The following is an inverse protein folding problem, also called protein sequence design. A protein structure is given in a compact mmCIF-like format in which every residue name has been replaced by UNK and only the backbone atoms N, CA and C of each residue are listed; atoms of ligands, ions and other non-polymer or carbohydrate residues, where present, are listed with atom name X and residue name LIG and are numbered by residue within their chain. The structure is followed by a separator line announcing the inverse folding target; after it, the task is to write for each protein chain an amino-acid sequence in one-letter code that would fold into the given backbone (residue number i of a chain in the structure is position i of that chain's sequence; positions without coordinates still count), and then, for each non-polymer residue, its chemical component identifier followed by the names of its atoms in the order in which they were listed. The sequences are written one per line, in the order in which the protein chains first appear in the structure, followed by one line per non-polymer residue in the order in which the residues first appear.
data_IF_789919187505
#
_entry.id   IF_789919187505
#
_cell.length_a   1.000
_cell.length_b   1.000
_cell.length_c   1.000
_cell.angle_alpha   90.00
_cell.angle_beta   90.00
_cell.angle_gamma   90.00
#
_symmetry.space_group_name_H-M   'P 1'
#
loop_
_entity.id
_entity.type
_entity.pdbx_description
1 polymer ?
#
# COMPACT_ATOMS: atom_id res chain seq x y z
N UNK A 1 2.06 0.11 -5.69
CA UNK A 1 1.31 1.54 -5.32
C UNK A 1 1.01 0.32 -3.83
N UNK A 2 0.67 1.41 -2.80
CA UNK A 2 -0.11 0.52 -1.48
C UNK A 2 -1.46 0.51 -1.56
N UNK A 3 -2.21 -0.48 -1.08
CA UNK A 3 -3.62 -0.02 -1.23
C UNK A 3 -4.06 -0.35 0.42
N UNK A 4 -4.86 0.05 0.39
CA UNK A 4 -5.63 0.05 2.12
C UNK A 4 -6.65 0.20 2.26
N UNK A 5 -7.45 -0.56 3.13
CA UNK A 5 -9.25 -0.70 3.19
C UNK A 5 -9.37 1.07 3.16
N UNK A 6 -10.00 1.20 3.22
CA UNK A 6 -11.23 2.65 3.39
C UNK A 6 -11.58 2.61 5.00
N UNK A 7 -11.84 1.62 5.43
CA UNK A 7 -12.08 1.23 6.90
C UNK A 7 -10.82 1.99 7.44
N UNK A 8 -9.58 1.42 7.26
CA UNK A 8 -8.23 1.27 7.99
C UNK A 8 -8.28 2.95 7.64
N UNK A 9 -8.05 3.51 6.60
CA UNK A 9 -7.77 4.93 6.16
C UNK A 9 -8.92 5.81 6.77
N UNK A 10 -10.08 5.66 7.30
CA UNK A 10 -11.40 6.65 8.07
C UNK A 10 -10.76 6.40 9.57
N UNK A 11 -10.42 5.46 9.78
CA UNK A 11 -9.64 4.85 11.33
C UNK A 11 -8.64 6.32 11.31
N UNK A 12 -7.75 6.16 10.62
CA UNK A 12 -6.49 6.64 11.04
C UNK A 12 -6.23 7.85 10.40
N UNK A 13 -7.54 8.57 9.99
CA UNK A 13 -8.19 9.96 9.31
C UNK A 13 -7.14 10.31 8.40
N UNK A 14 -6.68 9.44 7.33
CA UNK A 14 -6.04 9.91 6.45
C UNK A 14 -6.31 10.88 5.69
N UNK A 15 -5.35 11.96 5.05
CA UNK A 15 -5.38 12.81 4.36
C UNK A 15 -5.56 12.76 3.08
N UNK A 16 -7.19 12.85 2.22
CA UNK A 16 -6.88 12.36 0.47
C UNK A 16 -6.32 13.70 0.11
N UNK A 17 -5.48 13.21 -0.63
CA UNK A 17 -4.74 13.85 -1.74
C UNK A 17 -5.56 14.39 -3.08
N UNK A 18 -6.07 13.50 -3.60
CA UNK A 18 -6.39 13.32 -4.87
C UNK A 18 -7.11 11.86 -5.66
N UNK A 19 -7.62 12.18 -7.17
CA UNK A 19 -8.49 10.52 -7.68
C UNK A 19 -7.29 10.57 -9.16
N UNK A 20 -7.22 9.69 -9.12
CA UNK A 20 -6.29 9.39 -10.38
C UNK A 20 -6.83 7.94 -11.13
N UNK A 21 -6.25 8.42 -12.66
CA UNK A 21 -6.49 6.62 -12.99
C UNK A 21 -5.37 5.64 -13.20
N UNK A 22 -5.88 4.27 -12.21
CA UNK A 22 -5.22 3.08 -12.07
C UNK A 22 -5.77 2.27 -13.37
N UNK A 23 -4.47 1.29 -13.49
CA UNK A 23 -4.71 0.16 -14.56
C UNK A 23 -4.75 -1.17 -13.68
N UNK A 24 -5.83 -1.78 -13.59
CA UNK A 24 -5.35 -3.10 -12.84
C UNK A 24 -4.79 -4.08 -13.83
N UNK A 25 -4.72 -5.56 -13.10
CA UNK A 25 -4.27 -6.16 -13.46
C UNK A 25 -4.80 -7.12 -14.88
N UNK A 26 -6.03 -6.75 -14.88
CA UNK A 26 -7.11 -7.47 -15.93
C UNK A 26 -6.94 -6.32 -16.91
N UNK A 27 -5.99 -5.09 -16.88
CA UNK A 27 -6.07 -4.25 -18.10
C UNK A 27 -7.10 -2.85 -17.94
N UNK A 28 -8.34 -3.28 -16.91
CA UNK A 28 -9.09 -2.33 -17.11
C UNK A 28 -9.03 -1.05 -16.03
N UNK A 29 -8.92 -0.16 -16.72
CA UNK A 29 -8.81 1.18 -16.53
C UNK A 29 -10.10 1.64 -14.99
N UNK A 30 -9.69 1.56 -13.69
CA UNK A 30 -10.70 2.28 -13.11
C UNK A 30 -10.00 3.92 -11.91
N UNK A 31 -11.17 4.47 -11.71
CA UNK A 31 -10.14 5.61 -10.95
C UNK A 31 -10.47 5.17 -9.43
N UNK A 32 -9.42 5.74 -9.08
CA UNK A 32 -8.77 5.15 -7.39
C UNK A 32 -8.43 6.77 -6.98
N UNK A 33 -9.16 6.40 -5.40
CA UNK A 33 -8.67 7.53 -4.55
C UNK A 33 -7.21 7.55 -4.11
N UNK A 34 -6.41 8.69 -3.81
CA UNK A 34 -5.17 8.38 -3.03
C UNK A 34 -5.36 9.20 -1.96
N UNK A 35 -5.12 8.50 -1.08
CA UNK A 35 -4.87 9.22 0.54
C UNK A 35 -3.04 9.46 1.03
N UNK A 36 -2.90 10.10 1.76
CA UNK A 36 -1.30 10.28 2.24
C UNK A 36 -1.29 9.69 3.70
N UNK A 37 -0.57 8.56 3.70
CA UNK A 37 -0.31 7.19 4.85
C UNK A 37 1.18 7.94 5.73
N UNK A 38 1.14 7.39 6.90
CA UNK A 38 2.65 7.12 7.14
C UNK A 38 2.75 6.14 7.45
N UNK A 39 3.86 5.09 7.06
CA UNK A 39 3.98 3.39 7.42
C UNK A 39 5.02 3.87 8.50
N UNK A 40 5.22 2.36 9.33
CA UNK A 40 6.32 2.27 10.00
C UNK A 40 6.37 0.58 10.41
N UNK A 41 7.85 0.32 10.17
CA UNK A 41 8.14 -1.21 10.24
C UNK A 41 9.44 -1.10 10.79
N UNK A 42 9.37 -2.22 11.98
CA UNK A 42 10.63 -2.01 12.68
C UNK A 42 11.48 -1.18 13.26
N UNK A 43 10.44 0.33 13.72
CA UNK A 43 11.28 1.13 13.78
C UNK A 43 11.76 2.15 12.47
N UNK A 44 11.66 1.53 11.66
CA UNK A 44 11.72 2.78 10.14
C UNK A 44 10.42 3.16 10.01
N UNK A 45 10.39 4.47 9.92
CA UNK A 45 9.28 4.63 9.50
C UNK A 45 9.51 5.58 7.82
N UNK A 46 8.94 5.25 6.60
CA UNK A 46 8.57 5.69 5.67
C UNK A 46 7.44 6.46 5.52
N UNK A 47 7.72 7.74 4.96
CA UNK A 47 7.12 9.18 5.34
C UNK A 47 6.15 9.38 3.65
N UNK A 48 5.08 9.91 3.53
CA UNK A 48 4.20 10.49 2.27
C UNK A 48 4.59 9.16 1.09
N UNK A 49 3.67 8.37 1.70
CA UNK A 49 3.04 7.06 0.87
C UNK A 49 1.71 7.84 0.54
N UNK A 50 1.75 7.22 -0.85
CA UNK A 50 -0.06 7.46 -1.45
C UNK A 50 -0.69 6.35 -1.89
N UNK A 51 -0.93 6.00 -0.56
CA UNK A 51 -2.17 4.85 -0.45
C UNK A 51 -3.12 5.01 -1.68
N UNK A 52 -3.52 4.07 -2.20
CA UNK A 52 -4.32 3.88 -2.86
C UNK A 52 -6.03 3.11 -2.19
N UNK A 53 -6.99 3.90 -2.26
CA UNK A 53 -8.20 2.88 -1.32
C UNK A 53 -8.63 2.11 -1.84
N UNK A 54 -8.60 0.87 -1.41
CA UNK A 54 -9.15 -0.67 -2.03
C UNK A 54 -10.60 -0.44 -1.74
N UNK A 55 -10.97 -0.46 -3.30
CA UNK A 55 -12.71 -1.18 -3.19
C UNK A 55 -13.60 -2.37 -3.14
N UNK A 56 -12.05 -3.39 -2.57
CA UNK A 56 -12.77 -4.62 -2.43
C UNK A 56 -11.65 -5.12 -1.48
N UNK A 57 -12.49 -6.57 -0.02
CA UNK A 57 -11.33 -6.77 0.41
C UNK A 57 -10.94 -5.76 1.66
N UNK A 58 -10.49 -6.53 2.56
CA UNK A 58 -9.82 -5.96 4.14
C UNK A 58 -8.73 -6.14 4.28
N UNK A 59 -7.97 -6.68 3.08
CA UNK A 59 -6.16 -6.72 3.26
C UNK A 59 -6.12 -5.19 2.55
N UNK A 60 -4.21 -5.58 3.68
CA UNK A 60 -3.90 -4.24 3.03
C UNK A 60 -2.71 -5.16 2.35
N UNK A 61 -2.10 -4.44 1.29
CA UNK A 61 -1.27 -4.74 0.13
C UNK A 61 -0.45 -3.88 0.17
N UNK A 62 1.10 -3.86 0.62
CA UNK A 62 2.15 -2.93 0.48
C UNK A 62 2.61 -3.47 -0.70
N UNK A 63 2.64 -2.55 -1.66
CA UNK A 63 3.53 -2.03 -2.50
C UNK A 63 5.14 -1.79 -3.01
N UNK A 64 5.73 -1.44 -4.19
CA UNK A 64 7.10 -1.17 -3.49
C UNK A 64 7.15 0.24 -3.23
N UNK A 65 6.56 1.40 -3.40
CA UNK A 65 7.00 2.63 -2.80
C UNK A 65 6.56 2.34 -1.81
N UNK A 66 6.59 1.37 -0.53
CA UNK A 66 6.66 1.39 0.69
C UNK A 66 8.14 0.20 0.44
N UNK A 67 7.90 -0.66 0.04
CA UNK A 67 8.90 -1.55 0.11
C UNK A 67 10.45 -1.20 -0.14
N UNK A 68 10.81 -0.42 -1.09
CA UNK A 68 11.79 -0.04 -2.11
C UNK A 68 12.63 0.21 -1.01
N UNK A 69 12.77 0.41 0.22
CA UNK A 69 13.98 1.00 1.12
C UNK A 69 14.55 -0.46 2.14
N UNK A 70 13.97 -1.25 1.51
CA UNK A 70 14.00 -2.75 2.37
C UNK A 70 14.84 -3.39 2.01
N UNK A 71 15.62 -4.76 1.98
CA UNK A 71 16.07 -5.63 1.67
C UNK A 71 15.26 -6.39 1.74
N UNK A 72 14.61 -7.02 0.86
CA UNK A 72 13.77 -7.96 0.86
C UNK A 72 13.76 -9.61 0.32
N UNK A 73 13.70 -10.56 0.37
CA UNK A 73 13.77 -11.92 0.47
C UNK A 73 12.77 -12.40 0.66
N UNK A 74 12.40 -13.27 -0.40
CA UNK A 74 11.77 -14.19 -0.19
C UNK A 74 12.07 -15.76 -0.92
N UNK A 75 11.84 -16.33 0.42
CA UNK A 75 12.19 -18.10 0.37
C UNK A 75 10.51 -18.85 -0.05
N UNK A 76 10.21 -18.78 -1.14
CA UNK A 76 9.79 -19.90 -1.10
C UNK A 76 9.24 -21.20 -1.51
N UNK A 77 10.59 -22.06 -1.24
CA UNK A 77 10.39 -23.31 -0.36
C UNK A 77 10.13 -23.24 0.82
N UNK A 78 10.73 -22.64 1.72
CA UNK A 78 10.12 -21.80 2.96
C UNK A 78 8.63 -21.45 3.27
N UNK A 79 8.18 -20.63 2.56
CA UNK A 79 6.89 -19.92 2.51
C UNK A 79 7.29 -18.64 3.57
N UNK A 80 8.63 -18.62 3.80
CA UNK A 80 8.95 -16.96 4.12
C UNK A 80 8.97 -15.49 3.71
N UNK A 81 9.18 -14.48 3.98
CA UNK A 81 9.29 -13.49 3.50
C UNK A 81 10.37 -12.40 4.41
N UNK A 82 11.00 -11.91 4.44
CA UNK A 82 12.24 -11.54 5.41
C UNK A 82 12.31 -10.13 4.82
N UNK A 83 12.16 -8.80 5.31
CA UNK A 83 12.75 -7.85 5.49
C UNK A 83 14.18 -7.42 6.59
N UNK A 84 14.48 -6.66 5.61
CA UNK A 84 15.49 -5.79 6.74
C UNK A 84 16.15 -4.56 6.23
#
# INVERSE_FOLDING_TARGET
ATLIPRDLLSQIQAPYVQTRRMRGVTGTVVDVDIFAVRLQINGTEVAGIRAIQSRQGTEVILGRDFLNPFIITLNGPALTCELR
#
